data_IF_049632428081
#
_entry.id   IF_049632428081
#
_cell.length_a   1.000
_cell.length_b   1.000
_cell.length_c   1.000
_cell.angle_alpha   90.00
_cell.angle_beta   90.00
_cell.angle_gamma   90.00
#
_symmetry.space_group_name_H-M   'P 1'
#
loop_
_entity.id
_entity.type
_entity.pdbx_description
1 polymer ?
#
# COMPACT_ATOMS: atom_id res chain seq x y z
N UNK A 1 -21.16 -12.19 6.66
CA UNK A 1 -20.62 -12.92 6.59
C UNK A 1 -19.93 -13.91 6.05
N UNK A 2 -18.69 -13.25 5.48
CA UNK A 2 -18.41 -13.96 4.02
C UNK A 2 -17.08 -15.06 4.99
N UNK A 3 -17.39 -15.90 5.61
CA UNK A 3 -16.67 -17.01 5.45
C UNK A 3 -15.79 -17.50 3.36
N UNK A 4 -14.91 -17.02 3.59
CA UNK A 4 -14.06 -17.93 2.27
C UNK A 4 -14.28 -19.45 2.74
N UNK A 5 -14.61 -20.33 2.25
CA UNK A 5 -15.11 -21.58 2.53
C UNK A 5 -13.14 -22.26 2.20
N UNK A 6 -12.66 -22.48 2.47
CA UNK A 6 -11.41 -23.05 2.78
C UNK A 6 -11.32 -24.93 2.20
N UNK A 7 -12.66 -25.06 1.70
CA UNK A 7 -12.78 -26.54 1.43
C UNK A 7 -12.66 -26.49 -0.31
N UNK A 8 -12.40 -25.62 -1.22
CA UNK A 8 -12.33 -25.68 -2.39
C UNK A 8 -11.39 -24.78 -3.39
N UNK A 9 -10.98 -24.87 -3.91
CA UNK A 9 -10.21 -24.22 -4.76
C UNK A 9 -9.61 -23.16 -4.25
N UNK A 10 -8.23 -22.78 -4.26
CA UNK A 10 -7.42 -21.76 -3.64
C UNK A 10 -8.07 -20.27 -3.78
N UNK A 11 -8.40 -19.92 -3.08
CA UNK A 11 -9.04 -18.62 -3.13
C UNK A 11 -7.32 -17.81 -2.53
N UNK A 12 -6.16 -17.81 -2.97
CA UNK A 12 -5.28 -16.86 -2.78
C UNK A 12 -5.69 -15.35 -2.39
N UNK A 13 -5.76 -14.77 -1.44
CA UNK A 13 -5.94 -13.40 -0.92
C UNK A 13 -4.92 -12.78 -1.75
N UNK A 14 -5.09 -11.68 -2.22
CA UNK A 14 -3.92 -10.12 -3.25
C UNK A 14 -3.58 -9.86 -2.41
N UNK A 15 -2.24 -9.47 -1.64
CA UNK A 15 -1.71 -8.34 -0.90
C UNK A 15 -1.15 -7.76 -1.81
N UNK A 16 -0.67 -6.36 -1.84
CA UNK A 16 -0.18 -5.16 -2.16
C UNK A 16 0.70 -4.36 -1.46
N UNK A 17 1.69 -3.90 -1.73
CA UNK A 17 2.72 -3.01 -1.04
C UNK A 17 3.01 -2.50 -2.42
N UNK A 18 3.00 -0.66 -2.69
CA UNK A 18 3.24 0.23 -3.22
C UNK A 18 4.87 0.84 -3.33
N UNK A 19 4.80 0.52 -2.22
CA UNK A 19 6.35 0.65 -1.39
C UNK A 19 7.43 -0.13 -0.61
N UNK A 20 7.07 -1.14 -0.87
CA UNK A 20 7.59 -2.43 -0.37
C UNK A 20 8.58 -2.37 0.89
N UNK A 21 9.86 -1.30 0.31
CA UNK A 21 10.99 -1.28 0.87
C UNK A 21 11.80 -2.45 1.20
N UNK A 22 12.53 -3.48 1.82
CA UNK A 22 13.03 -4.57 2.23
C UNK A 22 12.16 -5.59 2.07
N UNK A 23 10.79 -5.39 2.02
CA UNK A 23 9.70 -6.75 1.90
C UNK A 23 8.85 -7.21 3.41
N UNK A 24 9.53 -6.57 4.21
CA UNK A 24 9.55 -6.68 5.75
C UNK A 24 7.95 -6.79 5.96
N UNK A 25 7.35 -6.29 5.50
CA UNK A 25 5.64 -6.28 5.62
C UNK A 25 5.42 -7.84 5.56
N UNK A 26 5.72 -8.42 3.88
CA UNK A 26 5.31 -9.49 3.62
C UNK A 26 5.70 -10.67 3.87
N UNK A 27 6.93 -10.46 5.01
CA UNK A 27 7.51 -11.79 6.15
C UNK A 27 6.67 -11.56 7.14
N UNK A 28 6.33 -10.39 7.86
CA UNK A 28 5.26 -10.41 8.30
C UNK A 28 3.85 -11.30 8.25
N UNK A 29 3.47 -10.92 6.92
CA UNK A 29 1.97 -11.17 6.91
C UNK A 29 1.87 -12.90 6.49
N UNK A 30 3.11 -13.56 5.89
CA UNK A 30 3.14 -14.63 5.57
C UNK A 30 3.40 -15.59 7.45
N UNK A 31 3.71 -14.81 8.03
CA UNK A 31 4.22 -15.11 9.91
C UNK A 31 2.51 -15.59 10.16
N UNK A 32 2.05 -13.98 9.85
CA UNK A 32 0.83 -14.05 10.18
C UNK A 32 -0.12 -15.05 9.85
N UNK A 33 -0.31 -15.22 8.44
CA UNK A 33 -1.07 -16.33 8.23
C UNK A 33 -0.99 -17.74 8.76
N UNK A 34 0.44 -18.20 8.59
CA UNK A 34 0.72 -19.42 9.02
C UNK A 34 0.59 -19.63 10.78
N UNK A 35 0.31 -18.35 11.67
CA UNK A 35 0.10 -18.70 13.06
C UNK A 35 -1.04 -18.52 12.99
N UNK A 36 -2.24 -18.28 11.92
CA UNK A 36 -3.78 -18.84 12.20
C UNK A 36 -3.94 -19.34 11.61
N UNK A 37 -3.47 -20.98 11.22
CA UNK A 37 -4.07 -21.80 10.59
C UNK A 37 -3.93 -21.66 9.05
N UNK A 38 -3.47 -20.71 8.29
CA UNK A 38 -3.01 -20.70 6.73
C UNK A 38 -1.48 -21.66 6.23
N UNK A 39 -1.64 -21.46 5.09
CA UNK A 39 -0.11 -22.42 4.26
C UNK A 39 0.30 -21.17 4.04
N UNK A 40 1.48 -21.39 3.24
CA UNK A 40 2.57 -20.70 2.40
C UNK A 40 1.89 -20.68 1.30
N UNK A 41 1.69 -19.63 1.01
CA UNK A 41 0.95 -19.40 -0.78
C UNK A 41 -0.63 -19.07 -0.82
N UNK A 42 -1.34 -18.99 0.18
CA UNK A 42 -2.84 -18.60 0.44
C UNK A 42 -2.93 -17.35 0.38
N UNK A 43 -1.82 -16.68 -0.26
CA UNK A 43 -1.30 -15.07 -0.03
C UNK A 43 -0.75 -14.83 -1.86
N UNK A 44 -1.11 -14.01 -2.52
CA UNK A 44 -0.11 -13.67 -3.64
C UNK A 44 -0.02 -12.43 -3.08
N UNK A 45 1.62 -12.41 -3.17
CA UNK A 45 2.11 -10.96 -3.10
C UNK A 45 2.74 -10.52 -4.18
N UNK A 46 2.28 -9.25 -4.47
CA UNK A 46 2.59 -7.81 -5.08
C UNK A 46 3.02 -6.79 -4.56
N UNK A 47 4.61 -6.51 -4.63
CA UNK A 47 5.23 -5.37 -4.43
C UNK A 47 6.04 -4.51 -5.25
N UNK A 48 5.70 -2.86 -5.26
CA UNK A 48 7.08 -2.26 -5.84
C UNK A 48 7.85 -1.21 -5.04
N UNK A 49 9.02 -1.16 -5.86
CA UNK A 49 10.03 -0.40 -5.19
C UNK A 49 11.06 0.24 -6.30
N UNK A 50 11.52 1.75 -5.68
CA UNK A 50 11.96 2.33 -6.96
C UNK A 50 13.63 2.38 -6.92
N UNK A 51 13.56 2.13 -5.38
CA UNK A 51 15.32 2.22 -4.91
C UNK A 51 15.82 1.04 -5.92
N UNK A 52 16.65 0.49 -6.59
CA UNK A 52 17.24 -1.00 -7.19
C UNK A 52 17.77 -1.81 -6.17
N UNK A 53 18.80 -0.75 -5.13
CA UNK A 53 19.76 -1.61 -4.19
C UNK A 53 18.43 -2.03 -3.54
N UNK A 54 17.27 -1.70 -2.68
CA UNK A 54 16.18 -2.00 -1.63
C UNK A 54 15.39 -2.65 -2.14
N UNK A 55 14.74 -2.81 -3.83
CA UNK A 55 13.94 -3.95 -4.14
C UNK A 55 15.36 -4.92 -4.15
N UNK A 56 17.05 -5.20 -4.76
CA UNK A 56 17.30 -6.28 -4.97
C UNK A 56 17.02 -7.00 -2.95
N UNK A 57 17.26 -5.82 -2.17
CA UNK A 57 17.58 -6.95 -1.06
C UNK A 57 15.52 -7.64 -0.74
N UNK A 58 15.08 -6.68 -0.83
CA UNK A 58 13.43 -7.34 -0.90
C UNK A 58 13.45 -9.11 -1.43
N UNK A 59 14.19 -8.83 -2.36
CA UNK A 59 13.60 -9.80 -3.45
C UNK A 59 14.94 -11.24 -2.91
N UNK A 60 16.05 -10.74 -1.69
CA UNK A 60 17.18 -11.32 -1.42
C UNK A 60 15.83 -11.96 0.13
N UNK A 61 15.84 -11.27 0.40
CA UNK A 61 14.87 -11.48 1.81
C UNK A 61 14.09 -12.54 1.66
N UNK A 62 13.08 -12.11 0.81
CA UNK A 62 11.37 -13.16 0.60
C UNK A 62 12.53 -14.59 -0.47
N UNK A 63 13.42 -14.41 -0.59
CA UNK A 63 13.82 -15.67 -1.41
C UNK A 63 14.18 -16.84 -0.50
N UNK A 64 15.47 -15.97 0.64
CA UNK A 64 15.76 -17.05 2.13
C UNK A 64 15.21 -17.71 2.88
N UNK A 65 13.34 -16.89 2.55
CA UNK A 65 12.78 -17.58 3.93
C UNK A 65 11.40 -18.48 2.40
N UNK A 66 11.77 -18.29 1.40
CA UNK A 66 11.17 -19.20 0.26
C UNK A 66 9.45 -18.42 0.11
N UNK A 67 9.32 -17.05 0.42
CA UNK A 67 8.59 -16.35 -0.09
C UNK A 67 7.77 -16.21 -1.47
N UNK A 68 7.06 -16.38 -2.46
CA UNK A 68 7.05 -16.27 -3.77
C UNK A 68 6.35 -14.67 -3.48
N UNK A 69 7.19 -13.96 -4.08
CA UNK A 69 6.22 -12.47 -4.55
C UNK A 69 6.78 -11.62 -5.67
N UNK A 70 5.88 -11.54 -6.25
CA UNK A 70 6.19 -10.27 -7.56
C UNK A 70 6.50 -9.03 -7.40
N UNK A 71 7.75 -8.97 -6.93
CA UNK A 71 7.93 -7.42 -6.76
C UNK A 71 8.42 -6.35 -8.06
N UNK A 72 8.07 -5.88 -8.67
CA UNK A 72 8.54 -4.93 -9.51
C UNK A 72 9.36 -3.99 -9.27
N UNK A 73 10.90 -3.32 -10.18
CA UNK A 73 11.35 -2.42 -9.83
C UNK A 73 11.11 -1.53 -11.24
N UNK A 74 11.09 -0.16 -10.48
CA UNK A 74 11.26 0.87 -11.39
C UNK A 74 11.51 2.01 -10.87
N UNK A 75 12.31 2.53 -11.34
CA UNK A 75 12.88 4.18 -10.68
C UNK A 75 12.16 5.95 -10.98
N UNK A 76 11.15 5.10 -11.95
CA UNK A 76 9.35 6.65 -11.50
C UNK A 76 8.91 6.18 -10.18
N UNK A 77 9.23 5.23 -9.78
CA UNK A 77 7.95 5.04 -8.38
C UNK A 77 6.44 4.64 -9.12
N UNK A 78 5.71 4.67 -7.84
CA UNK A 78 4.51 4.00 -8.12
C UNK A 78 3.33 4.79 -8.45
N UNK A 79 3.83 6.14 -8.33
CA UNK A 79 2.78 7.15 -9.05
C UNK A 79 2.96 7.31 -10.19
N UNK A 80 4.05 7.54 -11.20
CA UNK A 80 4.25 7.45 -12.66
C UNK A 80 4.42 6.56 -13.27
N UNK A 81 5.01 5.29 -12.37
CA UNK A 81 5.22 4.08 -13.21
C UNK A 81 4.14 2.76 -12.16
N UNK A 82 2.59 2.79 -12.49
CA UNK A 82 2.23 2.19 -11.81
C UNK A 82 2.19 0.51 -12.54
N UNK A 83 2.79 -0.41 -11.48
CA UNK A 83 3.51 -1.48 -12.58
C UNK A 83 2.61 -2.43 -11.86
N UNK A 84 1.57 -2.30 -10.24
CA UNK A 84 0.54 -2.74 -10.35
C UNK A 84 -0.97 -2.57 -11.38
N UNK A 85 -1.07 -1.83 -11.68
CA UNK A 85 -2.11 -1.39 -12.41
C UNK A 85 -2.07 -2.16 -14.01
N UNK A 86 -0.70 -2.61 -14.27
CA UNK A 86 -0.97 -3.35 -15.67
C UNK A 86 -1.12 -4.68 -15.54
N UNK A 87 -0.88 -5.50 -14.02
CA UNK A 87 -1.43 -6.43 -13.80
C UNK A 87 -2.49 -6.98 -13.82
N UNK A 88 -2.63 -8.45 -14.71
CA UNK A 88 -4.19 -9.28 -14.53
C UNK A 88 -4.17 -10.47 -14.01
N UNK A 89 -5.74 -10.50 -13.79
CA UNK A 89 -6.06 -11.60 -13.16
C UNK A 89 -6.13 -13.02 -14.22
N UNK A 90 -6.11 -14.43 -13.79
CA UNK A 90 -6.48 -15.08 -14.92
C UNK A 90 -7.17 -15.23 -15.86
N UNK A 91 -8.57 -14.80 -15.36
CA UNK A 91 -9.83 -13.49 -16.33
C UNK A 91 -9.48 -12.86 -17.82
N UNK A 92 -8.01 -12.04 -17.23
CA UNK A 92 -7.77 -11.00 -18.20
C UNK A 92 -7.91 -9.66 -17.48
N UNK A 93 -9.04 -9.86 -16.63
CA UNK A 93 -9.24 -8.44 -15.66
C UNK A 93 -8.14 -8.15 -14.87
N UNK A 94 -8.11 -6.48 -14.91
CA UNK A 94 -7.20 -6.03 -13.59
C UNK A 94 -7.05 -6.47 -12.63
N UNK A 95 -6.25 -7.11 -11.82
CA UNK A 95 -6.07 -7.42 -10.32
C UNK A 95 -6.12 -5.91 -9.77
N UNK A 96 -6.97 -6.12 -8.44
CA UNK A 96 -7.35 -5.40 -7.47
C UNK A 96 -6.93 -5.99 -5.98
N UNK A 97 -6.47 -5.28 -4.90
CA UNK A 97 -5.73 -5.89 -3.48
C UNK A 97 -6.89 -6.22 -2.89
N UNK A 98 -7.06 -7.46 -2.30
CA UNK A 98 -7.90 -7.54 -0.94
C UNK A 98 -7.33 -6.95 0.33
N UNK A 99 -5.95 -7.46 0.02
CA UNK A 99 -4.66 -6.89 1.19
C UNK A 99 -3.72 -5.59 0.82
N UNK A 100 -4.04 -3.99 1.01
CA UNK A 100 -2.81 -3.18 1.06
C UNK A 100 -2.10 -2.65 2.66
N UNK A 101 -1.03 -3.61 2.92
CA UNK A 101 -0.04 -3.21 3.76
C UNK A 101 1.06 -2.33 3.12
N UNK A 102 1.34 -1.16 3.45
CA UNK A 102 1.88 -0.19 3.16
C UNK A 102 3.05 0.91 4.23
N UNK A 103 4.04 1.34 4.49
CA UNK A 103 4.33 2.19 5.14
C UNK A 103 5.04 2.89 4.36
N UNK A 104 4.49 4.44 3.51
CA UNK A 104 4.73 5.07 2.49
C UNK A 104 6.17 5.77 2.89
N UNK A 105 7.06 6.47 2.29
CA UNK A 105 7.77 7.44 2.90
C UNK A 105 7.32 9.01 3.26
N UNK A 106 7.53 9.25 4.69
CA UNK A 106 6.51 10.67 5.28
C UNK A 106 6.89 11.73 4.58
N UNK A 107 6.03 12.43 4.19
CA UNK A 107 5.99 14.00 4.06
C UNK A 107 6.86 13.91 2.71
N UNK A 108 6.88 13.91 1.50
CA UNK A 108 8.10 13.56 0.54
C UNK A 108 7.01 14.95 -0.40
N UNK A 109 7.92 15.71 -0.13
CA UNK A 109 7.79 17.18 -1.46
C UNK A 109 8.29 16.55 -2.96
N UNK A 110 8.15 17.23 -3.88
CA UNK A 110 8.54 17.05 -5.34
C UNK A 110 8.09 15.77 -5.66
N UNK A 111 7.16 15.15 -5.30
CA UNK A 111 6.66 14.19 -5.74
C UNK A 111 6.51 13.82 -6.94
N UNK A 112 6.44 15.12 -7.57
CA UNK A 112 5.99 15.04 -9.34
C UNK A 112 4.49 15.29 -9.73
N UNK A 113 3.80 15.34 -8.70
CA UNK A 113 2.20 15.83 -8.74
C UNK A 113 1.74 16.59 -9.77
N UNK A 114 2.64 17.22 -10.07
CA UNK A 114 2.16 18.29 -11.33
C UNK A 114 1.98 18.09 -12.42
N UNK A 115 2.28 16.49 -12.54
CA UNK A 115 2.31 15.68 -14.11
C UNK A 115 1.28 14.98 -13.82
N UNK A 116 0.73 14.90 -12.66
CA UNK A 116 -0.36 14.02 -12.51
C UNK A 116 -1.55 15.18 -12.02
N UNK A 117 -2.27 15.98 -12.21
CA UNK A 117 -3.31 16.85 -11.74
C UNK A 117 -4.40 15.87 -11.82
N UNK A 118 -4.59 15.78 -13.31
CA UNK A 118 -6.07 14.70 -14.05
C UNK A 118 -5.92 13.50 -13.56
N UNK A 119 -5.15 12.49 -13.00
CA UNK A 119 -5.09 10.82 -12.78
C UNK A 119 -6.19 11.07 -11.65
N UNK A 120 -6.51 9.63 -12.50
CA UNK A 120 -7.90 9.12 -12.30
C UNK A 120 -8.26 8.33 -10.56
N UNK A 121 -6.67 8.48 -10.23
CA UNK A 121 -6.69 7.97 -8.68
C UNK A 121 -7.39 9.12 -7.69
N UNK A 122 -7.16 10.71 -7.88
CA UNK A 122 -7.56 11.87 -7.35
C UNK A 122 -9.29 11.93 -7.12
N UNK A 123 -9.96 10.66 -6.41
CA UNK A 123 -10.85 10.81 -6.60
C UNK A 123 -11.56 11.35 -5.24
N UNK A 124 -10.69 11.94 -4.49
CA UNK A 124 -11.18 12.78 -3.12
C UNK A 124 -10.57 14.34 -3.03
N UNK A 125 -10.05 14.71 -4.86
CA UNK A 125 -9.37 14.98 -4.51
C UNK A 125 -7.69 15.24 -4.71
N UNK A 126 -7.24 16.83 -5.22
CA UNK A 126 -5.80 16.62 -6.02
C UNK A 126 -4.95 16.59 -5.23
N UNK A 127 -4.09 15.46 -4.69
CA UNK A 127 -3.50 16.08 -3.49
C UNK A 127 -2.10 16.93 -3.60
N UNK A 128 -1.62 17.76 -2.65
CA UNK A 128 -0.74 19.18 -2.97
C UNK A 128 0.56 18.15 -3.02
N UNK A 129 1.57 19.24 -4.29
CA UNK A 129 2.35 19.17 -5.09
C UNK A 129 3.64 18.95 -4.04
N UNK A 130 3.77 19.54 -2.36
CA UNK A 130 4.39 19.65 -1.54
C UNK A 130 4.57 18.72 -0.50
N UNK A 131 3.42 17.72 -0.52
CA UNK A 131 3.24 16.53 0.33
C UNK A 131 2.35 15.27 -0.49
N UNK A 132 2.68 14.32 -0.56
CA UNK A 132 2.59 13.06 -0.95
C UNK A 132 1.70 12.14 0.06
N UNK A 133 1.56 12.54 1.19
CA UNK A 133 0.53 11.57 1.85
C UNK A 133 -0.71 11.45 1.77
N UNK A 134 -1.49 12.14 0.99
CA UNK A 134 -2.83 11.86 0.61
C UNK A 134 -2.77 11.35 -0.90
N UNK A 135 -1.43 11.54 -1.74
CA UNK A 135 -1.44 10.47 -2.64
C UNK A 135 -1.11 9.30 -2.75
N UNK A 136 -0.81 8.75 -1.46
CA UNK A 136 -0.45 7.78 -1.32
C UNK A 136 -1.64 7.30 -0.90
N UNK A 137 -2.22 7.76 0.48
CA UNK A 137 -4.07 7.16 0.47
C UNK A 137 -4.62 6.38 -0.71
N UNK A 138 -4.57 7.64 -1.71
CA UNK A 138 -6.20 7.79 -2.66
C UNK A 138 -4.95 6.78 -3.68
N UNK A 139 -3.87 6.58 -4.31
CA UNK A 139 -3.06 5.48 -4.57
C UNK A 139 -3.75 4.41 -3.78
N UNK A 140 -3.44 3.82 -3.00
CA UNK A 140 -3.70 2.38 -2.12
C UNK A 140 -5.52 2.41 -2.56
N UNK A 141 -6.33 3.06 -2.05
CA UNK A 141 -7.65 3.34 -2.46
C UNK A 141 -7.88 2.93 -3.55
N UNK A 142 -7.58 3.28 -4.55
CA UNK A 142 -7.83 2.67 -6.26
C UNK A 142 -7.12 1.72 -6.47
N UNK A 143 -6.57 0.77 -5.56
CA UNK A 143 -5.92 -0.73 -5.96
C UNK A 143 -6.78 -1.47 -5.23
N UNK A 144 -7.37 -1.01 -4.26
CA UNK A 144 -8.20 -1.84 -3.18
C UNK A 144 -9.41 -2.51 -4.16
N UNK A 145 -9.94 -3.87 -3.88
CA UNK A 145 -10.54 -4.36 -4.17
C UNK A 145 -11.99 -3.70 -3.38
N UNK A 146 -12.99 -4.35 -3.84
CA UNK A 146 -14.22 -3.71 -3.60
C UNK A 146 -14.88 -3.73 -1.96
N UNK A 147 -14.17 -5.27 -1.37
CA UNK A 147 -14.21 -5.48 -0.06
C UNK A 147 -13.12 -5.50 0.44
N UNK A 148 -11.66 -4.68 -0.53
CA UNK A 148 -10.37 -5.08 0.36
C UNK A 148 -10.18 -3.95 1.40
N UNK A 149 -9.53 -4.31 2.08
CA UNK A 149 -8.92 -3.37 3.62
C UNK A 149 -7.47 -3.25 3.41
N UNK A 150 -7.13 -1.36 3.90
CA UNK A 150 -5.84 -1.23 3.96
C UNK A 150 -5.56 -0.92 5.01
N UNK A 151 -3.72 -1.22 5.55
CA UNK A 151 -3.49 -0.53 6.67
C UNK A 151 -2.47 0.10 6.26
N UNK A 152 -1.90 1.39 6.70
CA UNK A 152 -1.70 2.70 5.93
C UNK A 152 -1.14 3.25 7.12
N UNK A 153 0.64 3.47 7.26
CA UNK A 153 1.33 4.26 8.05
C UNK A 153 1.70 5.49 7.30
N UNK A 154 0.82 6.06 8.15
CA UNK A 154 2.11 7.86 8.02
C UNK A 154 2.42 8.75 9.29
N UNK A 155 2.69 9.69 8.86
CA UNK A 155 3.39 10.69 9.95
C UNK A 155 1.78 10.82 10.53
N UNK A 156 2.05 11.54 12.12
CA UNK A 156 0.85 11.91 12.52
C UNK A 156 0.04 13.11 12.41
N UNK A 157 1.09 14.22 11.50
CA UNK A 157 0.78 15.36 11.18
C UNK A 157 -0.46 15.31 10.23
N UNK A 158 -0.84 13.85 9.02
CA UNK A 158 -1.90 13.64 8.38
C UNK A 158 -3.34 13.53 8.63
N UNK A 159 -3.09 13.26 10.23
CA UNK A 159 -4.60 13.49 10.80
C UNK A 159 -4.96 15.07 11.51
N UNK A 160 -4.52 15.93 11.36
CA UNK A 160 -4.84 17.01 11.44
C UNK A 160 -4.12 17.94 10.57
N UNK A 161 -3.45 17.88 9.74
CA UNK A 161 -3.20 19.00 8.79
C UNK A 161 -4.38 19.68 7.34
N UNK A 162 -4.12 20.86 7.61
CA UNK A 162 -5.29 21.49 7.05
C UNK A 162 -4.45 22.31 5.89
N UNK A 163 -3.14 22.07 5.56
CA UNK A 163 -2.79 23.01 4.77
C UNK A 163 -3.17 22.39 3.18
N UNK A 164 -2.60 23.06 2.24
CA UNK A 164 -3.23 23.39 0.89
C UNK A 164 -4.13 21.70 0.38
N UNK A 165 -5.48 22.20 0.64
CA UNK A 165 -6.78 21.35 0.64
C UNK A 165 -6.70 19.71 1.16
N UNK A 166 -5.48 19.38 1.86
CA UNK A 166 -5.38 18.02 2.55
C UNK A 166 -6.84 17.43 3.69
N UNK A 167 -7.02 18.77 3.98
CA UNK A 167 -8.21 18.60 4.95
C UNK A 167 -9.40 18.56 4.30
N UNK A 168 -9.44 19.01 3.21
CA UNK A 168 -10.78 18.64 2.34
C UNK A 168 -10.94 17.12 1.49
N UNK A 169 -9.38 16.85 1.24
CA UNK A 169 -9.64 15.31 1.03
C UNK A 169 -9.68 14.23 2.30
N UNK A 170 -9.24 14.62 3.18
CA UNK A 170 -9.35 13.94 4.50
C UNK A 170 -11.09 13.66 4.59
N UNK A 171 -11.52 14.86 4.62
CA UNK A 171 -13.15 15.35 4.82
C UNK A 171 -13.88 14.26 3.82
N UNK A 172 -13.73 14.55 2.62
CA UNK A 172 -14.11 13.23 1.74
C UNK A 172 -13.88 12.08 1.96
N UNK A 173 -12.63 11.53 2.16
CA UNK A 173 -12.45 10.23 2.64
C UNK A 173 -13.76 9.91 3.65
N UNK A 174 -13.34 10.45 4.51
CA UNK A 174 -14.30 10.29 5.96
C UNK A 174 -16.19 10.16 5.74
N UNK A 175 -16.17 11.34 4.51
CA UNK A 175 -17.69 11.09 4.68
C UNK A 175 -17.74 10.16 3.70
N UNK A 176 -17.39 9.56 2.62
CA UNK A 176 -17.17 8.48 1.72
C UNK A 176 -17.25 7.08 2.33
N UNK A 177 -17.34 7.24 3.74
CA UNK A 177 -17.36 5.56 4.68
C UNK A 177 -15.96 5.04 4.47
N UNK A 178 -14.68 5.54 3.94
CA UNK A 178 -13.43 4.69 3.39
C UNK A 178 -12.72 4.56 4.44
N UNK A 179 -12.99 5.52 6.01
CA UNK A 179 -11.68 4.63 7.08
C UNK A 179 -12.68 4.73 8.41
N UNK A 180 -12.36 3.29 8.42
CA UNK A 180 -12.62 2.90 9.54
C UNK A 180 -12.30 3.06 10.49
N UNK A 181 -10.71 2.95 11.19
CA UNK A 181 -9.85 3.74 12.23
C UNK A 181 -8.70 4.59 12.08
N UNK A 182 -8.35 5.45 12.76
CA UNK A 182 -6.94 5.30 12.97
C UNK A 182 -6.59 5.76 14.33
N UNK A 183 -4.95 5.54 14.38
CA UNK A 183 -4.53 4.71 15.57
C UNK A 183 -3.29 5.33 15.95
N UNK A 184 -2.90 6.20 16.91
CA UNK A 184 -1.68 7.74 17.00
C UNK A 184 -0.58 6.22 17.46
N UNK A 185 0.15 5.55 17.13
CA UNK A 185 1.08 5.29 17.46
C UNK A 185 1.94 5.77 18.41
N UNK A 186 3.05 5.59 19.49
CA UNK A 186 3.80 5.97 19.96
C UNK A 186 4.84 7.03 19.46
N UNK A 187 5.84 7.74 20.23
CA UNK A 187 6.95 8.25 19.04
C UNK A 187 7.94 7.67 19.26
N UNK A 188 8.99 7.89 18.53
CA UNK A 188 9.92 6.81 18.45
C UNK A 188 9.91 5.55 17.82
N UNK A 189 8.58 5.25 17.57
CA UNK A 189 9.07 3.64 17.15
C UNK A 189 9.57 3.06 15.93
N UNK A 190 10.18 4.36 14.84
CA UNK A 190 10.82 3.99 13.79
C UNK A 190 12.45 4.28 14.13
N UNK A 191 13.00 3.19 13.47
CA UNK A 191 14.82 3.90 13.55
C UNK A 191 15.69 4.59 12.89
N UNK A 192 14.79 4.98 12.12
CA UNK A 192 14.85 5.93 10.73
C UNK A 192 14.36 7.28 11.09
N UNK A 193 13.45 7.89 11.99
CA UNK A 193 13.00 8.97 11.86
C UNK A 193 12.23 8.87 13.23
N UNK A 194 12.28 10.83 13.85
CA UNK A 194 11.57 10.62 15.17
C UNK A 194 10.13 11.22 15.23
N UNK A 195 9.68 11.42 13.93
CA UNK A 195 8.21 11.61 13.30
C UNK A 195 7.19 10.50 13.50
N UNK A 196 6.65 11.06 14.53
CA UNK A 196 5.39 9.95 15.13
C UNK A 196 4.36 9.95 14.24
N UNK A 197 3.98 8.77 13.89
CA UNK A 197 2.96 8.02 13.17
C UNK A 197 1.65 7.87 13.96
#
# INVERSE_FOLDING_TARGET
DYYCDWSSDVCSSDLYDPCCGSGGMFVQSEKFVREHGGRIGDIAIYGQESNYTTWRLAKMNLAVRRIDADISWNNEGSFHKDEFAAKRGNDGAPIKADFILANPPFNISDWGGERLKDDVRWKFGIPPAGNANYAWLQHIYHHLAPFGTAGVVLANGSMSSGQSGEGDIRKAMIEADTVDCMVALPGQLFYSTQIPA
#
